data_IF_430603330147
#
_entry.id   IF_430603330147
#
_cell.length_a   1.000
_cell.length_b   1.000
_cell.length_c   1.000
_cell.angle_alpha   90.00
_cell.angle_beta   90.00
_cell.angle_gamma   90.00
#
_symmetry.space_group_name_H-M   'P 1'
#
loop_
_entity.id
_entity.type
_entity.pdbx_description
1 polymer ?
#
# COMPACT_ATOMS: atom_id res chain seq x y z
N UNK A 1 -15.39 8.39 -21.54
CA UNK A 1 -13.90 7.97 -21.19
C UNK A 1 -13.24 8.79 -20.00
N UNK A 2 -13.01 9.70 -20.28
CA UNK A 2 -12.39 11.14 -19.62
C UNK A 2 -12.32 11.39 -17.90
N UNK A 3 -13.92 11.42 -18.10
CA UNK A 3 -14.47 11.89 -16.46
C UNK A 3 -14.24 10.65 -15.33
N UNK A 4 -14.74 9.49 -15.95
CA UNK A 4 -14.55 8.41 -15.07
C UNK A 4 -12.70 8.09 -14.45
N UNK A 5 -12.07 8.00 -15.81
CA UNK A 5 -10.14 8.00 -15.66
C UNK A 5 -9.95 9.20 -14.78
N UNK A 6 -10.85 10.26 -14.63
CA UNK A 6 -10.37 11.63 -14.16
C UNK A 6 -10.92 11.58 -12.58
N UNK A 7 -12.27 11.39 -12.36
CA UNK A 7 -12.59 10.84 -11.00
C UNK A 7 -11.99 9.95 -10.25
N UNK A 8 -11.88 8.46 -10.50
CA UNK A 8 -10.54 7.21 -10.23
C UNK A 8 -9.42 7.58 -9.27
N UNK A 9 -9.00 8.90 -10.66
CA UNK A 9 -7.33 9.32 -10.33
C UNK A 9 -7.78 10.26 -9.06
N UNK A 10 -8.49 11.04 -9.24
CA UNK A 10 -8.54 11.82 -7.57
C UNK A 10 -9.03 11.07 -6.21
N UNK A 11 -9.96 9.98 -6.32
CA UNK A 11 -10.04 8.65 -5.54
C UNK A 11 -8.87 8.13 -5.27
N UNK A 12 -7.80 7.87 -6.29
CA UNK A 12 -6.38 7.28 -5.04
C UNK A 12 -5.65 8.59 -4.89
N UNK A 13 -5.81 9.51 -5.05
CA UNK A 13 -4.67 10.79 -4.14
C UNK A 13 -5.63 10.94 -3.12
N UNK A 14 -6.98 10.74 -2.71
CA UNK A 14 -7.53 10.77 -1.63
C UNK A 14 -7.38 9.61 -0.98
N UNK A 15 -7.45 8.61 -1.30
CA UNK A 15 -6.69 7.19 -0.82
C UNK A 15 -5.32 7.02 -0.48
N UNK A 16 -4.79 7.79 -0.99
CA UNK A 16 -2.76 7.64 -0.89
C UNK A 16 -2.83 8.57 0.63
N UNK A 17 -3.65 9.36 0.96
CA UNK A 17 -3.11 10.31 2.33
C UNK A 17 -4.23 9.37 3.09
N UNK A 18 -4.61 8.60 2.88
CA UNK A 18 -5.45 7.57 4.19
C UNK A 18 -5.02 6.66 4.20
N UNK A 19 -3.82 6.06 3.28
CA UNK A 19 -2.98 5.20 3.10
C UNK A 19 -1.55 5.48 3.82
N UNK A 20 -1.12 6.20 3.75
CA UNK A 20 0.19 7.18 4.44
C UNK A 20 -0.29 7.56 5.95
N UNK A 21 -1.51 7.54 6.42
CA UNK A 21 -1.66 8.02 7.83
C UNK A 21 -2.11 6.35 8.71
N UNK A 22 -2.59 5.13 7.80
CA UNK A 22 -2.54 4.21 8.37
C UNK A 22 -1.50 3.23 8.37
N UNK A 23 -0.19 3.55 7.10
CA UNK A 23 1.04 3.29 7.32
C UNK A 23 1.66 3.28 8.21
N UNK A 24 1.69 4.96 8.61
CA UNK A 24 2.56 5.61 9.42
C UNK A 24 2.26 5.14 10.98
N UNK A 25 0.57 5.08 11.25
CA UNK A 25 0.18 4.09 12.52
C UNK A 25 0.83 2.34 12.35
N UNK A 26 0.41 1.79 11.43
CA UNK A 26 1.17 0.34 11.25
C UNK A 26 2.64 0.70 11.55
N UNK A 27 3.77 1.22 11.15
CA UNK A 27 5.18 1.37 11.31
C UNK A 27 5.15 1.84 12.73
N UNK A 28 4.90 2.68 13.27
CA UNK A 28 5.00 3.39 14.87
C UNK A 28 4.68 2.42 15.76
N UNK A 29 3.52 1.35 15.59
CA UNK A 29 3.15 0.34 16.53
C UNK A 29 4.30 -0.93 15.73
N UNK A 30 4.22 -1.18 14.52
CA UNK A 30 5.69 -2.40 14.25
C UNK A 30 7.05 -1.84 15.13
N UNK A 31 7.64 -0.58 15.26
CA UNK A 31 8.72 -0.66 15.81
C UNK A 31 8.74 -0.50 17.25
N UNK A 32 7.29 0.26 18.27
CA UNK A 32 6.97 -0.13 19.57
C UNK A 32 7.29 -1.40 20.11
N UNK A 33 6.32 -2.33 19.07
CA UNK A 33 6.46 -3.63 19.75
C UNK A 33 7.85 -4.59 19.38
N UNK A 34 9.00 -4.08 19.05
CA UNK A 34 9.76 -4.71 19.10
C UNK A 34 11.24 -4.39 19.94
N UNK A 35 11.55 -5.40 20.78
CA UNK A 35 12.33 -5.03 21.42
C UNK A 35 14.20 -4.84 21.27
N UNK A 36 14.50 -5.11 19.99
CA UNK A 36 15.34 -4.75 19.35
C UNK A 36 14.59 -3.67 17.82
N UNK A 37 14.97 -2.92 17.26
CA UNK A 37 14.06 -2.49 16.01
C UNK A 37 14.68 -2.77 14.82
N UNK A 38 14.45 -3.55 14.06
CA UNK A 38 15.16 -3.79 13.09
C UNK A 38 14.31 -3.75 12.00
N UNK A 39 15.06 -2.95 10.20
CA UNK A 39 13.98 -2.45 9.32
C UNK A 39 13.70 -3.83 8.67
N UNK A 40 14.25 -4.89 8.60
CA UNK A 40 13.29 -6.09 8.20
C UNK A 40 12.18 -6.50 8.77
N UNK A 41 12.22 -7.03 10.10
CA UNK A 41 10.99 -7.04 11.40
C UNK A 41 10.06 -5.67 10.66
N UNK A 42 10.48 -4.97 10.40
CA UNK A 42 9.16 -3.56 10.63
C UNK A 42 8.55 -3.62 9.47
N UNK A 43 9.48 -4.06 8.13
CA UNK A 43 9.21 -4.14 6.81
C UNK A 43 7.84 -5.29 6.64
N UNK A 44 8.67 -5.99 7.60
CA UNK A 44 7.54 -7.30 7.34
C UNK A 44 5.98 -7.22 8.40
N UNK A 45 6.07 -6.28 9.59
CA UNK A 45 4.64 -6.32 9.90
C UNK A 45 4.23 -4.99 9.14
N UNK A 46 4.84 -4.14 8.54
CA UNK A 46 4.06 -3.19 7.64
C UNK A 46 3.33 -3.86 5.98
N UNK A 47 4.16 -4.84 5.59
CA UNK A 47 3.87 -5.32 4.69
C UNK A 47 2.26 -6.30 4.51
N UNK A 48 2.26 -6.90 6.08
CA UNK A 48 1.38 -7.52 6.52
C UNK A 48 0.39 -6.34 6.58
N UNK A 49 0.07 -5.14 6.80
CA UNK A 49 -0.44 -3.69 6.48
C UNK A 49 -0.89 -3.80 5.08
N UNK A 50 0.51 -3.93 4.38
CA UNK A 50 -0.36 -3.48 3.22
C UNK A 50 -0.86 -4.57 2.02
N UNK A 51 -0.90 -5.94 2.40
CA UNK A 51 -1.70 -6.92 1.92
C UNK A 51 -3.21 -6.61 2.41
N UNK A 52 -3.29 -6.06 3.64
CA UNK A 52 -5.25 -5.92 3.99
C UNK A 52 -5.44 -4.63 3.03
N UNK A 53 -4.39 -3.54 3.12
CA UNK A 53 -5.05 -2.17 1.89
C UNK A 53 -4.51 -3.01 0.57
N UNK A 54 -4.04 -4.05 -0.06
CA UNK A 54 -4.05 -4.59 -1.34
C UNK A 54 -5.63 -5.40 -1.39
N UNK A 55 -6.00 -5.87 -0.67
CA UNK A 55 -7.15 -6.40 -0.76
C UNK A 55 -7.99 -5.03 -0.71
N UNK A 56 -8.13 -4.72 0.10
CA UNK A 56 -9.11 -3.00 -0.22
C UNK A 56 -8.97 -2.75 -1.30
N UNK A 57 -7.98 -1.84 -2.05
CA UNK A 57 -7.48 -2.07 -3.22
C UNK A 57 -8.15 -3.00 -4.69
N UNK A 58 -7.77 -4.36 -4.72
CA UNK A 58 -8.42 -5.29 -5.74
C UNK A 58 -10.03 -5.65 -5.16
N UNK A 59 -10.46 -4.86 -4.27
CA UNK A 59 -11.73 -5.01 -3.68
C UNK A 59 -12.77 -3.74 -4.50
N UNK A 60 -11.94 -2.42 -4.97
CA UNK A 60 -12.91 -1.80 -4.70
C UNK A 60 -12.15 -1.12 -6.50
N UNK A 61 -11.31 -1.00 -6.61
CA UNK A 61 -10.39 -1.39 -7.67
C UNK A 61 -10.71 -2.59 -8.82
N UNK A 62 -11.65 -2.50 -10.16
CA UNK A 62 -12.07 -3.23 -11.13
C UNK A 62 -10.95 -3.09 -12.02
N UNK A 63 -11.03 -1.96 -12.78
CA UNK A 63 -10.35 -1.71 -13.43
C UNK A 63 -8.60 -2.15 -13.69
N UNK A 64 -8.10 -0.98 -13.07
CA UNK A 64 -6.51 -1.08 -12.76
C UNK A 64 -5.78 -0.86 -11.19
N UNK A 65 -6.51 -2.34 -10.69
CA UNK A 65 -5.88 -2.15 -9.07
C UNK A 65 -4.17 -2.01 -9.09
N UNK A 66 -2.92 -2.67 -9.56
CA UNK A 66 -1.68 -2.88 -9.69
C UNK A 66 -1.76 -0.78 -10.19
N UNK A 67 -2.13 -0.04 -11.00
CA UNK A 67 -2.03 1.40 -11.07
C UNK A 67 -2.16 1.91 -10.24
N UNK A 68 -3.42 1.55 -9.44
CA UNK A 68 -3.94 2.38 -8.32
C UNK A 68 -3.12 2.01 -7.41
N UNK A 69 -2.22 1.19 -6.89
CA UNK A 69 -1.68 0.47 -5.65
C UNK A 69 -0.20 1.40 -5.98
N UNK A 70 0.42 1.73 -7.53
CA UNK A 70 1.65 2.37 -7.53
C UNK A 70 1.19 3.79 -7.42
N UNK A 71 0.56 4.25 -7.69
CA UNK A 71 -0.21 5.31 -7.17
C UNK A 71 -0.24 6.04 -6.21
N UNK A 72 -0.94 5.01 -5.25
CA UNK A 72 -1.28 5.16 -3.58
C UNK A 72 -0.09 5.05 -2.71
N UNK A 73 0.79 4.45 -3.41
CA UNK A 73 2.38 4.10 -2.95
C UNK A 73 3.21 5.63 -3.04
N UNK A 74 3.25 5.82 -4.62
CA UNK A 74 3.97 6.85 -4.66
C UNK A 74 3.39 8.32 -4.26
N UNK A 75 1.88 8.57 -4.48
CA UNK A 75 1.50 9.58 -3.56
C UNK A 75 1.43 9.58 -2.05
N UNK A 76 1.32 8.67 -1.78
CA UNK A 76 1.22 8.26 -0.42
C UNK A 76 2.54 8.87 0.20
N UNK A 77 3.37 7.60 -0.21
CA UNK A 77 5.13 7.55 0.91
C UNK A 77 5.84 9.30 0.55
N UNK A 78 6.03 8.58 -0.59
CA UNK A 78 6.69 10.33 -1.50
C UNK A 78 6.34 11.14 -1.33
N UNK A 79 5.17 11.49 -1.56
CA UNK A 79 4.18 12.94 -2.02
C UNK A 79 4.19 13.24 -0.69
N UNK A 80 3.03 12.63 -0.29
CA UNK A 80 2.41 12.85 1.80
C UNK A 80 3.63 12.93 2.41
N UNK A 81 4.04 11.68 2.14
CA UNK A 81 5.23 10.60 3.50
C UNK A 81 6.21 11.92 3.94
N UNK A 82 6.56 11.96 2.53
CA UNK A 82 8.35 13.16 2.50
C UNK A 82 7.94 14.50 2.40
N UNK A 83 7.22 14.93 1.70
CA UNK A 83 7.35 16.12 1.25
C UNK A 83 6.27 17.04 1.94
N UNK A 84 5.14 16.53 2.04
CA UNK A 84 3.65 17.45 2.46
C UNK A 84 3.98 17.51 3.79
N UNK A 85 3.89 16.66 4.67
CA UNK A 85 3.66 15.93 6.21
C UNK A 85 5.13 15.76 6.72
N UNK A 86 6.02 15.35 6.23
CA UNK A 86 7.43 14.97 6.54
C UNK A 86 7.17 14.10 7.68
N UNK A 87 6.37 13.59 7.83
CA UNK A 87 5.43 12.25 8.65
C UNK A 87 7.04 11.05 8.24
N UNK A 88 7.48 10.96 7.50
CA UNK A 88 8.37 10.08 6.56
C UNK A 88 9.65 10.08 6.84
N UNK A 89 9.65 11.49 6.63
CA UNK A 89 11.48 12.21 6.22
C UNK A 89 12.34 11.87 7.37
N UNK A 90 11.96 11.23 8.64
CA UNK A 90 13.13 10.93 9.52
C UNK A 90 13.63 9.73 9.23
N UNK A 91 13.03 8.60 8.56
CA UNK A 91 13.53 7.06 8.43
C UNK A 91 14.48 6.91 7.52
N UNK A 92 15.04 5.71 7.43
CA UNK A 92 15.75 5.58 6.27
C UNK A 92 15.68 5.56 5.02
N UNK A 93 16.42 6.00 4.05
CA UNK A 93 15.91 6.29 2.79
C UNK A 93 15.50 4.14 2.42
N UNK A 94 16.34 3.39 2.88
CA UNK A 94 16.07 2.31 2.75
C UNK A 94 15.12 1.22 2.69
N UNK A 95 14.36 1.73 4.12
CA UNK A 95 12.66 1.66 4.68
C UNK A 95 11.49 2.43 4.22
N UNK A 96 11.50 3.85 3.59
CA UNK A 96 11.03 4.58 2.68
C UNK A 96 10.77 3.81 1.04
N UNK A 97 11.88 3.32 0.50
CA UNK A 97 11.97 2.93 -0.97
C UNK A 97 11.38 1.46 -0.70
N UNK A 98 11.61 0.70 0.33
CA UNK A 98 11.34 -0.70 0.87
C UNK A 98 9.45 -0.40 0.96
N UNK A 99 9.19 0.39 1.91
CA UNK A 99 7.59 0.76 1.58
C UNK A 99 6.77 1.32 0.72
N UNK A 100 7.39 1.98 -0.37
CA UNK A 100 6.41 2.06 -1.39
C UNK A 100 6.47 1.09 -2.42
N UNK A 101 7.49 0.48 -2.61
CA UNK A 101 7.69 -0.73 -3.55
C UNK A 101 6.63 -1.83 -2.73
N UNK A 102 6.63 -2.14 -1.28
CA UNK A 102 6.00 -2.98 -0.81
C UNK A 102 4.38 -3.29 -0.96
N UNK A 103 3.33 -1.92 -1.26
CA UNK A 103 2.19 -2.47 -1.62
C UNK A 103 1.59 -2.45 -3.03
N UNK A 104 2.72 -2.45 -3.80
CA UNK A 104 1.99 -2.58 -5.50
C UNK A 104 2.36 -4.19 -5.11
N UNK A 105 3.53 -5.03 -4.76
CA UNK A 105 3.85 -6.32 -4.48
C UNK A 105 2.74 -7.02 -3.78
N UNK A 106 2.35 -6.42 -2.65
CA UNK A 106 1.17 -6.73 -1.66
C UNK A 106 0.02 -6.85 -2.81
N UNK A 107 -0.49 -5.68 -3.63
CA UNK A 107 -1.77 -5.70 -4.28
C UNK A 107 -1.45 -6.62 -5.39
N UNK A 108 -0.45 -7.08 -6.14
CA UNK A 108 0.23 -8.37 -6.88
C UNK A 108 -0.04 -9.24 -6.14
N UNK A 109 0.16 -9.61 -5.45
CA UNK A 109 -0.20 -11.42 -4.56
C UNK A 109 -1.47 -11.44 -4.04
N UNK A 110 -2.09 -10.92 -3.58
CA UNK A 110 -3.98 -10.49 -3.07
C UNK A 110 -4.32 -10.99 -4.88
N UNK A 111 -3.80 -10.12 -5.59
CA UNK A 111 -4.65 -10.12 -7.14
C UNK A 111 -4.44 -11.46 -7.56
N UNK A 112 -3.48 -12.14 -7.51
CA UNK A 112 -2.81 -13.65 -7.52
C UNK A 112 -3.91 -14.75 -6.90
N UNK A 113 -4.01 -14.13 -5.35
CA UNK A 113 -4.49 -15.36 -4.84
C UNK A 113 -6.14 -15.19 -4.87
N UNK A 114 -6.47 -14.15 -5.58
CA UNK A 114 -8.23 -13.81 -5.87
C UNK A 114 -8.61 -14.76 -7.35
N UNK A 115 -7.57 -14.74 -8.11
CA UNK A 115 -7.28 -15.07 -9.43
C UNK A 115 -7.74 -16.66 -9.17
N UNK A 116 -6.62 -17.17 -8.65
CA UNK A 116 -6.28 -18.31 -7.95
C UNK A 116 -7.77 -18.99 -7.35
N UNK A 117 -8.67 -18.44 -6.34
CA UNK A 117 -9.48 -19.09 -5.65
C UNK A 117 -10.63 -18.96 -6.80
N UNK A 118 -11.00 -18.19 -8.10
CA UNK A 118 -11.72 -17.86 -8.75
C UNK A 118 -12.18 -19.04 -9.68
N UNK A 119 -10.82 -19.25 -10.49
CA UNK A 119 -10.57 -20.54 -11.24
C UNK A 119 -10.91 -21.66 -9.91
N UNK A 120 -10.96 -22.09 -9.33
CA UNK A 120 -11.34 -23.16 -8.08
C UNK A 120 -12.60 -23.42 -8.19
N UNK A 121 -13.49 -21.98 -8.11
CA UNK A 121 -14.83 -21.95 -7.90
C UNK A 121 -15.16 -22.53 -9.27
N UNK A 122 -14.76 -23.09 -10.01
CA UNK A 122 -15.10 -22.67 -11.51
C UNK A 122 -15.47 -24.40 -12.02
N UNK A 123 -14.26 -25.11 -11.41
CA UNK A 123 -14.52 -26.50 -11.58
C UNK A 123 -14.77 -27.14 -10.52
N UNK A 124 -15.63 -26.77 -9.39
CA UNK A 124 -17.00 -26.98 -9.15
C UNK A 124 -17.69 -27.03 -9.17
#
# INVERSE_FOLDING_TARGET
MTKQVVIHSSLWVIFSFFYLSGLQAALVLAIDGQTYPSIWITLLYTFAFNLLVGHIITKYEKLLPMIASVVIAAFGVVGFGCYFTERLAGYSNELIIGLTLSLPFATFIVREFKLKNQDKAQQD
#
